data_IF_782593515009
#
_entry.id   IF_782593515009
#
_cell.length_a   1.000
_cell.length_b   1.000
_cell.length_c   1.000
_cell.angle_alpha   90.00
_cell.angle_beta   90.00
_cell.angle_gamma   90.00
#
_symmetry.space_group_name_H-M   'P 1'
#
loop_
_entity.id
_entity.type
_entity.pdbx_description
1 polymer ?
#
# COMPACT_ATOMS: atom_id res chain seq x y z
N UNK A 1 50.60 -12.23 -20.17
CA UNK A 1 50.02 -10.73 -19.29
C UNK A 1 50.77 -10.27 -18.28
N UNK A 2 51.32 -8.94 -18.50
CA UNK A 2 51.94 -9.02 -16.74
C UNK A 2 50.84 -8.57 -16.06
N UNK A 3 51.18 -8.36 -14.93
CA UNK A 3 50.08 -8.05 -13.69
C UNK A 3 49.29 -6.90 -13.77
N UNK A 4 49.82 -5.81 -14.12
CA UNK A 4 49.43 -4.31 -14.45
C UNK A 4 48.12 -4.91 -15.81
N UNK A 5 48.07 -5.66 -16.68
CA UNK A 5 47.33 -5.44 -18.02
C UNK A 5 46.38 -6.40 -17.29
N UNK A 6 46.44 -7.24 -16.35
CA UNK A 6 45.40 -8.10 -15.66
C UNK A 6 44.73 -7.39 -15.16
N UNK A 7 45.12 -6.22 -14.09
CA UNK A 7 44.74 -5.22 -12.97
C UNK A 7 43.79 -4.18 -13.88
N UNK A 8 44.61 -3.62 -14.70
CA UNK A 8 43.54 -2.79 -15.23
C UNK A 8 42.71 -3.48 -16.41
N UNK A 9 42.68 -4.96 -16.99
CA UNK A 9 41.32 -5.60 -17.51
C UNK A 9 40.24 -5.59 -16.44
N UNK A 10 40.45 -6.09 -14.88
CA UNK A 10 39.44 -6.48 -13.85
C UNK A 10 39.31 -4.77 -13.63
N UNK A 11 39.78 -3.59 -13.51
CA UNK A 11 39.09 -2.29 -13.11
C UNK A 11 38.42 -1.69 -13.84
N UNK A 12 38.07 -2.90 -15.84
CA UNK A 12 36.90 -2.19 -16.44
C UNK A 12 36.25 -3.39 -16.58
N UNK A 13 36.35 -4.52 -16.05
CA UNK A 13 34.94 -5.44 -15.90
C UNK A 13 33.72 -4.66 -15.79
N UNK A 14 32.90 -4.97 -16.61
CA UNK A 14 31.26 -4.57 -17.04
C UNK A 14 30.69 -4.79 -15.77
N UNK A 15 30.73 -6.18 -14.54
CA UNK A 15 30.17 -5.85 -13.82
C UNK A 15 31.04 -5.12 -12.44
N UNK A 16 32.09 -5.13 -12.64
CA UNK A 16 32.58 -3.05 -11.43
C UNK A 16 32.28 -2.07 -11.70
N UNK A 17 32.00 -2.14 -13.23
CA UNK A 17 31.44 -0.47 -13.29
C UNK A 17 30.25 -0.62 -13.75
N UNK A 18 29.30 -1.82 -13.20
CA UNK A 18 27.60 -1.26 -13.21
C UNK A 18 27.91 -1.10 -11.96
N UNK A 19 28.94 -2.17 -10.99
CA UNK A 19 28.25 -1.07 -9.35
C UNK A 19 28.41 0.13 -9.15
N UNK A 20 28.36 1.07 -9.89
CA UNK A 20 29.09 2.74 -9.76
C UNK A 20 27.12 2.99 -10.07
N UNK A 21 26.30 2.45 -10.73
CA UNK A 21 24.62 3.00 -10.49
C UNK A 21 24.33 2.90 -9.34
N UNK A 22 24.50 2.33 -8.16
CA UNK A 22 24.14 2.19 -6.41
C UNK A 22 24.63 3.81 -6.33
N UNK A 23 25.76 4.38 -6.84
CA UNK A 23 26.27 5.80 -5.98
C UNK A 23 24.45 6.66 -5.77
N UNK A 24 23.81 6.86 -7.10
CA UNK A 24 22.78 7.50 -7.06
C UNK A 24 21.79 6.71 -6.09
N UNK A 25 21.34 6.18 -5.44
CA UNK A 25 20.75 5.41 -4.47
C UNK A 25 21.57 5.40 -3.36
N UNK A 26 22.53 5.70 -2.99
CA UNK A 26 23.66 6.04 -1.86
C UNK A 26 23.91 8.03 -1.68
N UNK A 27 23.59 8.26 -2.77
CA UNK A 27 23.38 9.93 -2.38
C UNK A 27 21.76 9.74 -2.53
N UNK A 28 20.95 9.51 -2.90
CA UNK A 28 19.15 10.20 -1.91
C UNK A 28 19.13 9.27 -0.41
N UNK A 29 19.60 8.05 -0.09
CA UNK A 29 19.37 7.47 1.44
C UNK A 29 20.71 7.40 1.36
N UNK A 30 21.52 8.64 2.21
CA UNK A 30 22.65 8.81 2.86
C UNK A 30 21.85 8.80 4.74
N UNK A 31 21.34 8.53 4.98
CA UNK A 31 21.11 8.91 6.23
C UNK A 31 21.39 7.04 6.89
N UNK A 32 21.47 6.89 8.42
CA UNK A 32 21.71 5.26 8.99
C UNK A 32 20.16 5.12 9.26
N UNK A 33 19.26 4.41 9.20
CA UNK A 33 18.17 4.16 9.14
C UNK A 33 18.25 3.71 10.81
N UNK A 34 19.00 2.91 11.15
CA UNK A 34 19.09 2.36 12.72
C UNK A 34 20.31 2.04 13.48
N UNK A 35 20.30 3.57 14.04
CA UNK A 35 21.72 3.90 14.93
C UNK A 35 22.14 2.83 15.55
N UNK A 36 20.97 2.73 16.43
CA UNK A 36 21.61 1.43 17.73
C UNK A 36 22.36 0.18 17.21
N UNK A 37 22.52 -0.57 15.21
CA UNK A 37 22.63 -1.28 15.14
C UNK A 37 23.91 -1.23 15.18
N UNK A 38 24.59 -0.04 14.75
CA UNK A 38 25.89 0.69 14.48
C UNK A 38 26.24 0.12 13.01
N UNK A 39 27.94 0.21 12.83
CA UNK A 39 28.21 0.00 11.64
C UNK A 39 27.23 -1.17 10.97
N UNK A 40 26.82 -2.26 11.26
CA UNK A 40 26.39 -3.34 10.82
C UNK A 40 24.55 -2.96 10.69
N UNK A 41 24.11 -1.80 11.06
CA UNK A 41 22.57 -1.06 10.22
C UNK A 41 23.45 -0.35 9.03
N UNK A 42 24.49 0.21 9.01
CA UNK A 42 24.94 0.72 7.59
C UNK A 42 24.03 0.56 6.31
N UNK A 43 23.44 1.60 5.22
CA UNK A 43 23.15 0.90 4.15
C UNK A 43 24.73 0.06 3.08
N UNK A 44 24.21 -0.66 2.48
CA UNK A 44 24.57 -0.70 1.24
C UNK A 44 25.86 -2.65 1.20
N UNK A 45 25.19 -2.97 2.31
CA UNK A 45 25.71 -3.90 2.49
C UNK A 45 24.69 -5.11 1.96
N UNK A 46 25.27 -6.45 2.26
CA UNK A 46 24.13 -7.38 1.18
C UNK A 46 22.68 -7.83 1.55
N UNK A 47 22.23 -7.53 2.89
CA UNK A 47 21.29 -7.12 3.35
C UNK A 47 20.63 -6.36 4.45
N UNK A 48 19.49 -5.44 4.35
CA UNK A 48 19.60 -4.56 5.90
C UNK A 48 19.34 -5.63 6.63
N UNK A 49 20.30 -5.06 7.88
CA UNK A 49 20.01 -5.54 9.35
C UNK A 49 18.99 -4.62 10.12
N UNK A 50 17.46 -4.85 10.43
CA UNK A 50 16.66 -4.80 11.07
C UNK A 50 16.91 -4.88 12.82
N UNK A 51 16.45 -3.68 13.57
CA UNK A 51 15.89 -4.08 14.78
C UNK A 51 15.28 -5.15 15.53
N UNK A 52 15.49 -6.26 16.26
CA UNK A 52 14.59 -7.44 16.72
C UNK A 52 12.86 -6.60 17.17
N UNK A 53 12.62 -7.53 16.25
CA UNK A 53 10.80 -7.02 16.35
C UNK A 53 10.27 -7.62 17.55
N UNK A 54 9.18 -7.31 18.17
CA UNK A 54 7.91 -8.30 18.75
C UNK A 54 6.92 -8.07 18.26
N UNK A 55 5.75 -9.50 17.45
CA UNK A 55 4.78 -9.37 16.63
C UNK A 55 4.90 -10.31 15.76
N UNK A 56 3.89 -9.91 14.90
CA UNK A 56 3.85 -10.76 13.64
C UNK A 56 4.55 -10.22 12.57
N UNK A 57 6.01 -11.01 12.04
CA UNK A 57 5.95 -9.97 10.43
C UNK A 57 5.64 -10.01 9.43
N UNK A 58 5.52 -8.47 8.83
CA UNK A 58 4.43 -8.73 7.64
C UNK A 58 5.38 -8.20 6.67
N UNK A 59 5.36 -8.79 5.13
CA UNK A 59 6.07 -8.25 4.01
C UNK A 59 5.04 -8.58 3.01
N UNK A 60 5.04 -7.15 2.25
CA UNK A 60 4.13 -6.45 1.41
C UNK A 60 5.06 -6.36 0.20
N UNK A 61 4.94 -6.48 -1.36
CA UNK A 61 6.07 -6.15 -2.38
C UNK A 61 4.82 -5.80 -3.49
N UNK A 62 5.21 -4.79 -4.19
CA UNK A 62 4.26 -3.58 -5.20
C UNK A 62 5.00 -3.72 -6.30
N UNK A 63 5.04 -4.14 -7.72
CA UNK A 63 5.53 -3.42 -9.02
C UNK A 63 4.51 -2.66 -9.12
N UNK A 64 5.31 -1.49 -9.85
CA UNK A 64 4.73 0.15 -10.11
C UNK A 64 4.01 -0.58 -11.73
N UNK A 65 2.92 0.14 -12.39
CA UNK A 65 2.50 0.14 -13.63
C UNK A 65 3.90 0.49 -14.42
N UNK A 66 4.16 0.00 -15.59
CA UNK A 66 5.06 1.04 -16.20
C UNK A 66 4.82 1.82 -17.47
N UNK A 67 3.51 1.97 -17.77
CA UNK A 67 3.06 3.69 -18.39
C UNK A 67 3.38 4.44 -17.00
N UNK A 68 3.17 4.54 -15.98
CA UNK A 68 3.09 5.32 -14.79
C UNK A 68 4.38 5.58 -14.47
N UNK A 69 5.31 4.84 -14.58
CA UNK A 69 6.95 4.98 -14.20
C UNK A 69 7.80 5.79 -15.58
N UNK A 70 6.92 5.39 -16.53
CA UNK A 70 7.56 6.65 -17.59
C UNK A 70 6.66 7.92 -17.53
N UNK A 71 5.67 7.87 -17.38
CA UNK A 71 4.80 9.28 -17.29
C UNK A 71 4.77 10.08 -16.18
N UNK A 72 5.24 9.23 -14.86
CA UNK A 72 5.32 10.26 -13.96
C UNK A 72 6.06 9.67 -13.07
N UNK A 73 7.73 9.43 -13.23
CA UNK A 73 8.52 8.63 -12.56
C UNK A 73 8.34 9.38 -10.79
N UNK A 74 8.32 10.56 -10.36
CA UNK A 74 8.59 11.10 -9.26
C UNK A 74 7.49 10.27 -8.65
N UNK A 75 6.17 10.59 -9.67
CA UNK A 75 4.86 10.06 -8.78
C UNK A 75 4.67 8.34 -8.46
N UNK A 76 5.20 7.87 -9.54
CA UNK A 76 5.79 6.29 -9.30
C UNK A 76 6.36 5.92 -7.97
N UNK A 77 7.32 6.85 -7.80
CA UNK A 77 8.55 6.48 -6.78
C UNK A 77 7.56 6.49 -5.36
N UNK A 78 7.23 7.79 -5.09
CA UNK A 78 6.04 8.35 -4.41
C UNK A 78 5.25 7.16 -3.72
N UNK A 79 4.14 6.93 -5.44
CA UNK A 79 3.13 5.73 -4.94
C UNK A 79 3.94 4.43 -4.40
N UNK A 80 4.99 4.28 -5.41
CA UNK A 80 5.87 2.45 -4.52
C UNK A 80 5.50 2.27 -2.97
N UNK A 81 5.88 3.64 -2.52
CA UNK A 81 6.42 3.82 -0.99
C UNK A 81 4.94 3.33 -0.24
N UNK A 82 4.03 4.51 -0.99
CA UNK A 82 2.45 4.65 -0.33
C UNK A 82 1.57 3.34 -0.46
N UNK A 83 1.67 2.84 -1.48
CA UNK A 83 0.82 1.62 -1.53
C UNK A 83 1.65 0.46 -0.66
N UNK A 84 2.44 0.21 -0.95
CA UNK A 84 3.17 -0.82 0.40
C UNK A 84 2.79 -0.60 1.76
N UNK A 85 3.37 0.90 2.12
CA UNK A 85 2.70 1.51 3.83
C UNK A 85 1.08 0.88 3.91
N UNK A 86 0.39 1.58 2.76
CA UNK A 86 -1.30 0.95 3.10
C UNK A 86 -1.50 -0.55 3.18
N UNK A 87 -0.50 -1.55 2.40
CA UNK A 87 -0.81 -3.21 2.58
C UNK A 87 -0.49 -3.36 3.94
N UNK A 88 0.70 -2.76 4.38
CA UNK A 88 1.02 -3.33 6.35
C UNK A 88 -0.41 -2.72 6.83
N UNK A 89 -0.52 -1.26 6.92
CA UNK A 89 -1.37 -0.94 7.57
C UNK A 89 -2.81 -2.13 7.24
N UNK A 90 -3.41 -2.71 6.22
CA UNK A 90 -4.46 -3.16 6.11
C UNK A 90 -4.54 -4.12 6.85
N UNK A 91 -3.26 -4.81 7.18
CA UNK A 91 -3.19 -5.71 7.93
C UNK A 91 -3.01 -5.44 9.47
N UNK A 92 -3.06 -4.31 9.82
CA UNK A 92 -3.27 -3.65 11.17
C UNK A 92 -1.82 -3.78 12.09
N UNK A 93 -0.56 -3.94 10.50
CA UNK A 93 0.78 -3.57 11.10
C UNK A 93 1.15 -1.71 11.01
N UNK A 94 2.46 -2.04 11.44
CA UNK A 94 3.31 -0.69 11.20
C UNK A 94 4.30 -1.30 9.94
N UNK A 95 4.73 -0.16 9.30
CA UNK A 95 5.71 -0.61 8.55
C UNK A 95 7.11 -0.07 9.23
N UNK A 96 7.90 -0.95 8.98
CA UNK A 96 9.56 -1.23 9.51
C UNK A 96 10.68 -0.73 8.71
N UNK A 97 10.36 -1.38 7.35
CA UNK A 97 11.38 -0.72 6.46
C UNK A 97 10.89 -1.35 4.86
N UNK A 98 11.90 -0.25 3.98
CA UNK A 98 11.43 -0.71 2.63
C UNK A 98 12.94 -0.97 2.12
N UNK A 99 12.71 -1.76 1.04
CA UNK A 99 13.68 -2.09 0.28
C UNK A 99 13.00 -1.82 -1.23
N UNK A 100 14.10 -1.76 -2.32
CA UNK A 100 13.17 -1.26 -3.93
C UNK A 100 14.30 -2.19 -4.66
N UNK A 101 13.93 -2.42 -5.94
CA UNK A 101 14.30 -2.98 -7.49
C UNK A 101 13.85 -1.82 -8.46
N UNK A 102 14.78 -0.92 -9.03
CA UNK A 102 14.64 -0.20 -9.94
C UNK A 102 15.88 -0.73 -10.98
N UNK A 103 14.94 -0.26 -12.65
CA UNK A 103 15.45 -0.64 -13.94
C UNK A 103 15.05 1.02 -14.40
N UNK A 104 16.26 1.35 -14.67
CA UNK A 104 16.25 2.85 -15.83
C UNK A 104 16.82 2.65 -17.18
N UNK A 105 16.98 3.40 -18.18
CA UNK A 105 17.51 3.48 -19.25
C UNK A 105 18.53 4.96 -19.21
N UNK A 106 18.60 5.15 -17.57
CA UNK A 106 19.36 6.32 -17.82
C UNK A 106 19.82 6.97 -16.65
N UNK A 107 20.75 7.54 -15.98
CA UNK A 107 20.63 8.64 -14.96
C UNK A 107 19.59 10.16 -14.89
N UNK A 108 19.31 9.88 -15.09
CA UNK A 108 18.59 10.96 -15.48
C UNK A 108 17.10 10.57 -15.10
N UNK A 109 16.34 9.10 -15.31
CA UNK A 109 15.22 8.23 -15.57
C UNK A 109 15.01 7.96 -13.70
N UNK A 110 16.05 7.61 -13.33
CA UNK A 110 16.17 7.16 -11.92
C UNK A 110 16.18 8.10 -10.63
N UNK A 111 16.48 9.49 -11.37
CA UNK A 111 16.79 10.24 -10.26
C UNK A 111 15.26 10.87 -9.62
N UNK A 112 14.32 10.89 -10.78
CA UNK A 112 12.56 11.35 -10.13
C UNK A 112 12.36 10.20 -9.39
N UNK A 113 12.30 9.31 -9.83
CA UNK A 113 11.81 7.75 -8.98
C UNK A 113 12.49 7.83 -7.73
N UNK A 114 14.05 8.16 -7.01
CA UNK A 114 14.04 7.76 -6.08
C UNK A 114 14.17 9.53 -4.85
N UNK A 115 14.11 10.48 -5.89
CA UNK A 115 13.48 11.51 -4.87
C UNK A 115 12.00 11.59 -4.34
N UNK A 116 10.77 10.67 -5.15
CA UNK A 116 9.58 10.62 -5.31
C UNK A 116 10.02 9.31 -3.82
N UNK A 117 10.64 8.48 -4.03
CA UNK A 117 10.61 7.21 -2.92
C UNK A 117 11.20 8.52 -1.55
N UNK A 118 11.86 8.67 -1.64
CA UNK A 118 12.99 9.50 -1.09
C UNK A 118 11.63 10.72 0.38
N UNK A 119 10.90 11.57 -0.70
CA UNK A 119 9.58 11.97 -0.36
C UNK A 119 8.51 11.54 0.80
N UNK A 120 8.78 9.96 0.07
CA UNK A 120 7.87 8.84 0.76
C UNK A 120 8.19 8.81 2.08
N UNK A 121 9.09 8.67 2.54
CA UNK A 121 10.32 7.56 3.34
C UNK A 121 10.32 8.97 4.36
N UNK A 122 10.66 9.93 3.76
CA UNK A 122 10.54 11.07 4.88
C UNK A 122 9.31 11.86 5.36
N UNK A 123 8.11 11.61 4.45
CA UNK A 123 6.79 12.39 4.63
C UNK A 123 6.36 11.32 5.71
N UNK A 124 6.33 9.63 5.55
CA UNK A 124 5.87 8.58 6.62
C UNK A 124 6.90 8.76 7.59
N UNK A 125 7.83 8.77 7.66
CA UNK A 125 9.10 8.12 8.66
C UNK A 125 9.36 7.03 8.32
N UNK A 126 9.53 6.20 7.51
CA UNK A 126 9.77 4.83 7.25
C UNK A 126 10.47 5.08 6.31
N UNK A 127 12.22 3.86 6.70
CA UNK A 127 13.06 4.32 5.99
C UNK A 127 13.26 3.26 4.73
N UNK A 128 14.10 3.46 3.67
CA UNK A 128 14.68 2.31 2.50
C UNK A 128 16.17 2.19 2.91
N UNK A 129 15.87 0.72 3.34
CA UNK A 129 16.92 0.08 4.18
C UNK A 129 18.07 -0.39 3.11
N UNK A 130 17.73 -0.55 1.64
CA UNK A 130 18.79 -1.61 0.55
C UNK A 130 17.66 -1.45 -0.55
N UNK A 131 18.02 -2.21 -1.43
CA UNK A 131 17.42 -2.49 -3.07
C UNK A 131 18.50 -2.84 -3.94
N UNK A 132 17.85 -2.55 -5.07
CA UNK A 132 18.63 -2.86 -6.34
C UNK A 132 18.56 -1.54 -7.14
N UNK A 133 19.52 -1.04 -8.40
CA UNK A 133 19.81 -0.26 -8.99
C UNK A 133 20.35 -0.68 -10.30
N UNK A 134 19.70 -0.51 -11.45
CA UNK A 134 20.23 -0.96 -13.02
C UNK A 134 19.64 0.22 -13.46
N UNK A 135 20.95 0.88 -14.09
CA UNK A 135 20.76 2.03 -14.83
C UNK A 135 21.18 1.93 -16.35
N UNK A 136 21.27 0.32 -16.65
CA UNK A 136 21.45 -0.03 -18.09
C UNK A 136 20.35 -1.02 -18.56
N UNK A 137 19.22 -0.63 -17.97
CA UNK A 137 18.32 -1.30 -18.65
C UNK A 137 17.45 -0.43 -20.13
N UNK A 138 17.11 -1.78 -20.73
CA UNK A 138 16.76 -1.54 -22.18
C UNK A 138 14.99 -1.05 -21.54
N UNK A 139 14.59 -0.70 -20.35
CA UNK A 139 12.79 -0.29 -19.79
C UNK A 139 12.88 0.08 -18.64
N UNK A 140 11.93 0.66 -18.09
CA UNK A 140 11.96 1.30 -16.90
C UNK A 140 10.97 0.36 -16.16
N UNK A 141 11.79 0.05 -14.76
CA UNK A 141 10.66 -1.16 -13.68
C UNK A 141 11.12 -0.08 -12.63
N UNK A 142 9.93 -0.27 -11.78
CA UNK A 142 10.24 -0.09 -10.24
C UNK A 142 9.12 -0.83 -9.48
N UNK A 143 9.58 -2.05 -8.69
CA UNK A 143 9.07 -2.19 -7.55
C UNK A 143 9.62 -1.81 -6.10
N UNK A 144 8.93 -1.88 -4.92
CA UNK A 144 9.25 -1.40 -3.43
C UNK A 144 8.48 -2.85 -3.07
N UNK A 145 9.33 -2.85 -1.93
CA UNK A 145 9.40 -4.23 -0.69
C UNK A 145 8.94 -3.30 0.84
N UNK A 146 8.17 -3.76 1.59
CA UNK A 146 7.71 -3.44 2.81
C UNK A 146 7.72 -4.60 3.71
N UNK A 147 8.71 -4.81 4.83
CA UNK A 147 8.40 -5.28 6.13
C UNK A 147 7.71 -4.49 7.23
N UNK A 148 6.85 -5.17 7.90
CA UNK A 148 6.01 -4.35 8.67
C UNK A 148 5.74 -5.50 10.52
N UNK A 149 5.01 -4.96 11.03
CA UNK A 149 4.94 -5.64 11.92
C UNK A 149 3.70 -5.28 12.93
N UNK A 150 2.75 -6.45 12.84
CA UNK A 150 1.80 -6.71 13.64
C UNK A 150 2.12 -6.59 15.11
N UNK A 151 2.29 -5.62 16.13
CA UNK A 151 2.04 -5.66 17.33
C UNK A 151 0.77 -6.51 17.88
N UNK A 152 -0.17 -5.82 17.67
CA UNK A 152 -1.65 -6.45 17.92
C UNK A 152 -2.41 -7.57 16.71
N UNK A 153 -3.65 -7.76 16.79
CA UNK A 153 -4.20 -8.43 16.38
C UNK A 153 -3.57 -8.04 14.59
N UNK A 154 -4.07 -9.53 13.98
CA UNK A 154 -3.56 -9.07 12.09
C UNK A 154 -5.17 -9.16 11.45
N UNK A 155 -5.30 -7.93 10.80
CA UNK A 155 -6.95 -7.69 10.38
C UNK A 155 -7.11 -8.41 9.20
N UNK A 156 -6.56 -9.45 9.48
CA UNK A 156 -6.90 -10.02 7.91
C UNK A 156 -7.99 -10.29 7.14
N UNK A 157 -8.17 -10.22 6.20
CA UNK A 157 -9.79 -10.26 5.82
C UNK A 157 -10.39 -11.55 5.44
N UNK A 158 -9.66 -12.60 5.72
CA UNK A 158 -10.51 -13.94 6.24
C UNK A 158 -10.93 -13.99 7.84
N UNK A 159 -10.79 -13.44 8.33
CA UNK A 159 -11.81 -12.72 9.92
C UNK A 159 -12.42 -12.10 9.45
N UNK A 160 -13.55 -11.44 8.70
CA UNK A 160 -14.48 -11.20 8.51
C UNK A 160 -15.82 -12.30 8.59
N UNK A 161 -16.48 -11.98 9.11
CA UNK A 161 -17.85 -13.26 9.42
C UNK A 161 -19.31 -12.57 9.15
N UNK A 162 -20.17 -13.49 8.51
CA UNK A 162 -21.61 -13.44 8.67
C UNK A 162 -21.94 -12.58 9.89
N UNK A 163 -22.59 -11.37 10.08
CA UNK A 163 -23.42 -10.85 10.55
C UNK A 163 -22.28 -9.43 11.22
N UNK A 164 -21.42 -9.57 10.31
CA UNK A 164 -20.03 -8.12 10.20
C UNK A 164 -20.86 -7.02 9.37
N UNK A 165 -20.88 -5.39 9.75
CA UNK A 165 -21.22 -4.58 8.90
C UNK A 165 -19.97 -4.08 8.06
N UNK A 166 -20.06 -3.96 6.72
CA UNK A 166 -19.30 -3.76 5.98
C UNK A 166 -18.90 -2.18 6.11
N UNK A 167 -18.14 -1.64 6.97
CA UNK A 167 -17.46 0.06 6.64
C UNK A 167 -16.25 0.27 5.71
N UNK A 168 -16.55 1.44 4.78
CA UNK A 168 -15.43 2.34 4.67
C UNK A 168 -14.62 3.04 5.35
N UNK A 169 -13.47 3.39 5.47
CA UNK A 169 -12.83 4.49 6.12
C UNK A 169 -11.65 4.69 4.76
N UNK A 170 -12.30 6.63 4.15
CA UNK A 170 -11.23 6.72 3.14
C UNK A 170 -10.91 8.57 3.45
N UNK A 171 -9.74 8.78 3.42
CA UNK A 171 -9.29 10.38 3.19
C UNK A 171 -10.04 10.80 2.15
N UNK A 172 -11.39 12.03 2.53
CA UNK A 172 -11.71 12.70 1.25
C UNK A 172 -11.00 14.77 1.54
N UNK A 173 -9.84 14.52 1.79
CA UNK A 173 -9.20 15.29 1.89
C UNK A 173 -8.58 15.53 0.40
N UNK A 174 -8.62 14.94 -0.54
CA UNK A 174 -7.77 15.21 -1.87
C UNK A 174 -8.52 15.74 -3.47
N UNK A 175 -7.93 15.12 -4.37
CA UNK A 175 -8.79 15.29 -5.59
C UNK A 175 -7.56 14.05 -6.22
N UNK A 176 -8.57 14.28 -7.81
CA UNK A 176 -7.98 13.02 -8.95
C UNK A 176 -6.90 13.62 -9.21
N UNK A 177 -5.62 12.50 -9.43
CA UNK A 177 -4.23 12.91 -9.82
C UNK A 177 -4.23 12.88 -11.50
N UNK A 178 -3.94 14.30 -11.97
CA UNK A 178 -4.09 13.95 -13.08
C UNK A 178 -5.15 13.41 -14.12
N UNK A 179 -4.72 12.50 -15.13
CA UNK A 179 -5.96 11.70 -15.59
C UNK A 179 -6.24 9.92 -15.19
N UNK A 180 -5.25 9.97 -14.45
CA UNK A 180 -4.88 8.43 -13.52
C UNK A 180 -6.51 8.97 -12.51
N UNK A 181 -7.09 7.23 -12.25
CA UNK A 181 -8.56 7.05 -11.48
C UNK A 181 -7.77 7.30 -10.11
N UNK A 182 -6.73 7.93 -9.69
CA UNK A 182 -6.10 8.08 -7.96
C UNK A 182 -6.74 9.45 -7.17
N UNK A 183 -7.53 9.09 -6.12
CA UNK A 183 -7.47 10.34 -5.38
C UNK A 183 -6.62 10.56 -4.28
N UNK A 184 -5.43 11.54 -4.53
CA UNK A 184 -4.56 11.74 -3.85
C UNK A 184 -5.08 13.05 -2.72
N UNK A 185 -4.96 12.24 -1.33
CA UNK A 185 -5.17 13.13 -0.24
C UNK A 185 -3.92 13.33 0.77
N UNK A 186 -2.74 12.31 -0.24
CA UNK A 186 -1.46 12.03 0.37
C UNK A 186 -0.35 13.36 0.65
N UNK A 187 -0.01 13.59 -1.07
CA UNK A 187 1.22 13.85 -1.47
C UNK A 187 0.89 15.45 -0.88
N UNK A 188 0.58 16.50 -0.79
CA UNK A 188 0.16 17.05 -0.09
C UNK A 188 -0.50 17.71 1.51
N UNK A 189 -0.52 16.21 1.82
CA UNK A 189 -0.98 16.28 3.27
C UNK A 189 0.43 16.46 4.33
N UNK A 190 0.20 16.77 5.30
CA UNK A 190 1.22 17.38 6.28
C UNK A 190 1.91 15.76 7.08
N UNK A 191 3.35 15.66 7.18
CA UNK A 191 3.65 14.44 7.58
C UNK A 191 3.30 13.98 8.84
N UNK A 192 2.35 14.44 9.58
CA UNK A 192 1.74 14.28 11.05
C UNK A 192 0.65 13.60 10.68
N UNK A 193 -0.02 14.32 9.44
CA UNK A 193 -1.55 13.42 9.54
C UNK A 193 -1.48 12.51 8.94
N UNK A 194 -0.18 12.42 7.61
CA UNK A 194 -0.07 11.00 6.99
C UNK A 194 0.39 9.81 8.12
N UNK A 195 1.07 10.43 9.03
CA UNK A 195 1.78 9.20 10.41
C UNK A 195 0.69 8.69 11.42
N UNK A 196 -0.50 9.71 11.43
CA UNK A 196 -1.72 9.55 12.04
C UNK A 196 -2.48 8.20 11.46
N UNK A 197 -2.51 9.50 10.30
CA UNK A 197 -3.82 8.30 9.32
C UNK A 197 -3.26 6.41 8.82
N UNK A 198 -1.72 6.29 8.78
CA UNK A 198 -0.98 5.37 8.59
C UNK A 198 -0.71 4.62 10.27
N UNK A 199 -1.31 5.40 11.19
CA UNK A 199 -1.53 4.43 12.75
C UNK A 199 -2.95 4.08 12.81
N UNK A 200 -3.41 4.11 12.37
CA UNK A 200 -5.02 4.29 12.41
C UNK A 200 -5.31 3.25 12.20
N UNK A 201 -5.11 2.18 11.55
CA UNK A 201 -5.62 0.75 11.46
C UNK A 201 -4.89 -0.19 12.63
N UNK A 202 -3.17 -0.34 12.84
CA UNK A 202 -3.11 -1.19 13.80
C UNK A 202 -3.05 -0.62 15.09
N UNK A 203 -4.18 0.97 15.50
CA UNK A 203 -4.83 1.31 16.56
C UNK A 203 -5.80 0.48 17.18
N UNK A 204 -6.91 0.91 15.51
CA UNK A 204 -8.32 0.10 15.58
C UNK A 204 -8.04 -1.53 15.95
N UNK A 205 -7.31 -2.18 15.07
CA UNK A 205 -6.80 -3.71 15.61
C UNK A 205 -6.43 -3.92 17.02
N UNK A 206 -5.60 -3.32 17.64
CA UNK A 206 -5.42 -2.94 18.77
C UNK A 206 -6.54 -3.13 19.79
N UNK A 207 -7.34 -2.52 20.40
CA UNK A 207 -8.55 -1.54 20.59
C UNK A 207 -9.75 -2.40 20.04
N UNK A 208 -9.48 -3.52 18.90
CA UNK A 208 -10.06 -4.38 18.92
C UNK A 208 -11.97 -4.26 17.94
N UNK A 209 -11.53 -2.82 17.65
CA UNK A 209 -12.64 -2.22 16.99
C UNK A 209 -12.70 -2.89 15.59
N UNK A 210 -11.96 -3.16 14.81
CA UNK A 210 -11.45 -3.34 13.69
C UNK A 210 -10.92 -5.24 13.86
N UNK A 211 -11.83 -5.74 13.18
CA UNK A 211 -11.04 -7.72 13.07
C UNK A 211 -10.71 -7.87 12.00
N UNK A 212 -11.01 -7.24 10.43
CA UNK A 212 -10.69 -7.80 9.18
C UNK A 212 -11.01 -6.48 8.15
N UNK A 213 -9.48 -6.08 7.56
CA UNK A 213 -9.71 -4.75 6.61
C UNK A 213 -9.07 -5.51 5.58
N UNK A 214 -9.43 -4.52 4.42
CA UNK A 214 -8.54 -4.46 3.41
C UNK A 214 -8.51 -3.49 2.40
N UNK A 215 -6.99 -3.04 1.92
CA UNK A 215 -7.01 -1.75 1.69
C UNK A 215 -7.93 -1.95 0.50
N UNK A 216 -7.94 -0.47 -0.62
CA UNK A 216 -8.63 0.18 -1.41
C UNK A 216 -7.54 -0.16 -2.88
N UNK A 217 -7.87 -1.16 -3.83
CA UNK A 217 -6.94 -1.34 -4.46
C UNK A 217 -7.54 -0.52 -5.96
N UNK A 218 -6.74 -1.11 -7.04
CA UNK A 218 -6.93 -0.34 -8.49
C UNK A 218 -8.52 -1.13 -8.89
N UNK A 219 -9.06 -1.79 -8.25
CA UNK A 219 -10.25 -1.73 -8.20
C UNK A 219 -11.56 -1.41 -7.76
N UNK A 220 -10.87 0.08 -7.30
CA UNK A 220 -12.17 0.58 -6.56
C UNK A 220 -12.87 0.02 -4.92
N UNK A 221 -13.87 0.40 -4.88
CA UNK A 221 -14.59 -0.27 -3.71
C UNK A 221 -15.31 -1.70 -3.67
N UNK A 222 -15.95 -1.13 -5.12
CA UNK A 222 -16.33 -2.56 -5.63
C UNK A 222 -16.01 -3.81 -6.06
N UNK A 223 -14.69 -3.52 -6.42
CA UNK A 223 -13.44 -4.58 -7.04
C UNK A 223 -12.76 -4.80 -5.42
N UNK A 224 -12.54 -4.42 -4.28
CA UNK A 224 -11.90 -5.02 -3.44
C UNK A 224 -13.18 -5.65 -2.61
N UNK A 225 -14.39 -4.97 -2.72
CA UNK A 225 -15.72 -5.74 -1.65
C UNK A 225 -15.51 -7.38 -2.65
N UNK A 226 -15.59 -7.47 -4.13
CA UNK A 226 -14.56 -8.76 -4.39
C UNK A 226 -13.97 -9.78 -4.04
N UNK A 227 -12.72 -8.92 -3.49
CA UNK A 227 -11.68 -9.45 -3.24
C UNK A 227 -11.50 -10.12 -2.15
N UNK A 228 -12.53 -8.89 -1.25
CA UNK A 228 -12.76 -9.30 0.45
C UNK A 228 -13.75 -10.47 0.23
N UNK A 229 -14.56 -10.73 0.10
CA UNK A 229 -15.47 -11.43 -0.19
C UNK A 229 -14.84 -13.00 -0.77
N UNK A 230 -14.53 -13.03 -1.66
CA UNK A 230 -13.55 -14.02 -2.25
C UNK A 230 -12.58 -14.51 -1.01
N UNK A 231 -11.55 -13.32 0.08
CA UNK A 231 -10.84 -14.16 0.55
C UNK A 231 -11.16 -14.45 1.91
N UNK A 232 -12.76 -13.98 2.20
CA UNK A 232 -13.46 -14.74 3.69
C UNK A 232 -14.67 -16.07 3.57
N UNK A 233 -14.63 -15.82 2.00
CA UNK A 233 -15.91 -16.70 1.34
C UNK A 233 -16.99 -16.80 1.84
N UNK A 234 -16.93 -15.79 2.04
CA UNK A 234 -18.67 -15.01 2.83
C UNK A 234 -19.41 -14.03 1.46
N UNK A 235 -20.94 -13.89 1.47
CA UNK A 235 -21.22 -12.97 0.67
C UNK A 235 -21.25 -11.79 1.49
N UNK A 236 -20.89 -11.03 0.28
CA UNK A 236 -20.81 -9.49 0.62
C UNK A 236 -21.66 -8.41 0.03
N UNK A 237 -23.08 -8.10 1.19
CA UNK A 237 -24.08 -6.87 -0.07
C UNK A 237 -23.53 -5.89 0.14
N UNK A 238 -23.35 -4.91 -0.41
CA UNK A 238 -22.45 -3.55 -0.79
C UNK A 238 -23.76 -2.56 -0.74
N UNK A 239 -24.59 -2.00 -0.37
CA UNK A 239 -25.34 -0.44 -0.91
C UNK A 239 -24.65 0.70 -0.79
N UNK A 240 -24.94 0.78 -2.62
CA UNK A 240 -24.09 1.98 -3.51
C UNK A 240 -24.66 3.63 -2.92
N UNK A 241 -26.04 3.76 -2.24
CA UNK A 241 -26.39 4.44 -1.87
C UNK A 241 -26.04 5.00 -0.55
N UNK A 242 -25.40 4.09 0.11
CA UNK A 242 -24.81 4.90 1.68
C UNK A 242 -23.42 4.90 1.25
N UNK A 243 -22.86 4.90 0.23
CA UNK A 243 -21.39 5.70 -0.17
C UNK A 243 -21.52 6.76 -0.38
N UNK A 244 -20.91 7.36 0.89
CA UNK A 244 -20.09 9.09 1.26
C UNK A 244 -19.00 9.11 0.15
N UNK A 245 -19.35 10.33 -0.32
CA UNK A 245 -18.05 10.87 -1.06
C UNK A 245 -17.99 12.65 -1.51
N UNK A 246 -16.63 12.62 -1.63
CA UNK A 246 -16.35 14.33 -1.54
C UNK A 246 -17.90 14.90 -2.83
N UNK A 247 -17.83 16.53 -2.08
CA UNK A 247 -18.76 17.18 -3.09
C UNK A 247 -17.96 17.23 -4.48
N UNK A 248 -19.60 17.40 -5.59
CA UNK A 248 -18.77 17.73 -7.05
C UNK A 248 -17.96 16.74 -7.77
N UNK A 249 -18.17 15.28 -7.24
CA UNK A 249 -17.33 13.94 -7.37
C UNK A 249 -18.67 12.86 -8.18
N UNK A 250 -18.69 12.27 -9.27
CA UNK A 250 -19.82 11.58 -10.36
C UNK A 250 -18.83 10.27 -9.19
N UNK A 251 -19.97 9.23 -9.01
CA UNK A 251 -20.36 8.28 -8.39
C UNK A 251 -19.53 7.19 -9.33
N UNK A 252 -19.61 6.53 -10.60
CA UNK A 252 -18.59 6.25 -11.17
C UNK A 252 -17.08 6.56 -10.60
N UNK A 253 -16.37 7.81 -10.32
CA UNK A 253 -15.41 7.83 -10.65
C UNK A 253 -14.70 7.74 -9.29
N UNK A 254 -15.29 8.08 -8.62
CA UNK A 254 -15.25 7.84 -6.84
C UNK A 254 -15.48 6.14 -6.29
N UNK A 255 -16.40 5.17 -7.21
CA UNK A 255 -16.52 4.03 -6.95
C UNK A 255 -15.41 3.31 -7.66
N UNK A 256 -14.56 3.92 -8.44
CA UNK A 256 -13.38 3.11 -9.41
C UNK A 256 -12.40 3.72 -8.97
N UNK A 257 -12.14 4.37 -8.22
CA UNK A 257 -11.01 5.01 -8.33
C UNK A 257 -10.31 4.02 -6.78
N UNK A 258 -8.59 5.05 -6.92
CA UNK A 258 -7.48 4.18 -5.94
C UNK A 258 -7.46 5.16 -4.98
N UNK A 259 -7.73 5.23 -4.00
CA UNK A 259 -7.76 5.87 -3.08
C UNK A 259 -6.46 6.22 -2.41
N UNK A 260 -5.60 7.27 -2.15
CA UNK A 260 -4.02 7.39 -1.28
C UNK A 260 -4.16 6.92 0.39
N UNK A 261 -5.55 6.72 0.82
CA UNK A 261 -5.63 6.11 1.96
C UNK A 261 -7.15 5.65 1.89
N UNK A 262 -7.60 4.37 2.15
CA UNK A 262 -8.87 3.69 1.53
C UNK A 262 -8.93 2.52 1.91
N UNK A 263 -9.62 2.35 2.95
CA UNK A 263 -9.79 0.42 3.35
C UNK A 263 -11.26 0.09 3.37
N UNK A 264 -11.99 -0.91 2.89
CA UNK A 264 -13.22 -1.41 3.47
C UNK A 264 -12.88 -2.48 4.83
N UNK A 265 -13.48 -2.58 5.41
CA UNK A 265 -13.48 -2.77 7.30
C UNK A 265 -14.69 -3.81 7.49
N UNK A 266 -14.37 -4.72 8.41
CA UNK A 266 -15.22 -6.10 8.70
C UNK A 266 -15.42 -5.25 10.49
N UNK A 267 -16.91 -4.98 10.37
CA UNK A 267 -17.09 -4.40 12.13
C UNK A 267 -17.99 -5.05 12.53
N UNK A 268 -17.80 -5.66 13.98
CA UNK A 268 -18.79 -6.38 14.41
C UNK A 268 -19.39 -5.02 15.08
N UNK A 269 -20.97 -5.11 14.85
CA UNK A 269 -22.06 -4.26 15.05
C UNK A 269 -21.85 -3.46 16.44
N UNK A 270 -21.45 -4.56 17.70
CA UNK A 270 -21.42 -3.79 18.86
C UNK A 270 -20.08 -2.45 19.10
N UNK A 271 -19.26 -2.43 17.94
CA UNK A 271 -18.39 -1.91 17.74
C UNK A 271 -18.56 -0.08 16.61
N UNK A 272 -19.73 0.17 15.98
CA UNK A 272 -19.58 0.95 15.16
C UNK A 272 -20.00 2.07 15.70
N UNK A 273 -20.66 2.55 17.18
CA UNK A 273 -20.40 3.59 17.17
C UNK A 273 -18.88 4.09 18.11
N UNK A 274 -18.55 3.35 18.68
CA UNK A 274 -17.17 3.96 18.56
C UNK A 274 -16.00 3.89 18.04
N UNK A 275 -16.16 3.01 16.41
CA UNK A 275 -15.38 3.32 15.32
C UNK A 275 -15.91 4.65 14.80
N UNK A 276 -17.47 4.84 14.44
CA UNK A 276 -17.39 6.36 14.43
C UNK A 276 -17.04 7.78 15.36
N UNK A 277 -16.84 7.06 16.20
CA UNK A 277 -16.39 8.28 17.16
C UNK A 277 -15.24 8.62 17.15
N UNK A 278 -14.58 7.52 17.12
CA UNK A 278 -12.74 7.44 16.74
C UNK A 278 -12.59 8.08 15.39
N UNK A 279 -13.16 7.51 14.22
CA UNK A 279 -12.87 8.20 12.86
C UNK A 279 -13.36 9.86 12.85
N UNK A 280 -14.26 10.55 13.34
CA UNK A 280 -15.01 11.79 13.72
C UNK A 280 -13.52 12.86 14.55
N UNK A 281 -12.97 12.42 14.56
CA UNK A 281 -11.40 13.04 15.43
C UNK A 281 -10.59 13.61 13.75
N UNK A 282 -10.55 12.89 12.71
CA UNK A 282 -10.04 13.32 11.98
C UNK A 282 -11.54 13.89 11.17
N UNK A 283 -11.58 15.33 10.85
CA UNK A 283 -12.93 15.66 9.86
C UNK A 283 -12.17 15.50 8.35
N UNK A 284 -11.06 15.15 7.68
CA UNK A 284 -10.60 14.40 6.53
C UNK A 284 -11.28 13.01 5.97
N UNK A 285 -11.54 12.48 7.20
CA UNK A 285 -11.85 11.09 6.91
C UNK A 285 -13.73 10.62 6.93
N UNK A 286 -13.57 10.41 5.59
CA UNK A 286 -15.28 9.78 5.38
C UNK A 286 -14.99 8.09 6.34
N UNK A 287 -15.95 7.68 7.16
CA UNK A 287 -16.14 6.55 7.81
C UNK A 287 -17.31 6.34 7.92
N UNK A 288 -17.83 5.49 6.83
CA UNK A 288 -19.31 4.98 6.70
C UNK A 288 -19.53 3.46 7.01
N UNK A 289 -20.59 3.13 7.33
CA UNK A 289 -21.08 1.53 6.88
C UNK A 289 -21.60 1.98 5.18
N UNK A 290 -21.12 0.80 4.63
CA UNK A 290 -21.81 0.81 3.29
C UNK A 290 -22.01 -0.58 2.67
N UNK A 291 -22.69 -1.43 4.00
CA UNK A 291 -22.70 -2.59 3.65
C UNK A 291 -22.94 -4.10 4.87
N UNK A 292 -22.69 -4.84 4.53
CA UNK A 292 -22.74 -6.23 5.17
C UNK A 292 -22.18 -7.83 5.09
N UNK A 293 -21.39 -8.21 5.58
CA UNK A 293 -21.17 -9.87 5.52
C UNK A 293 -22.47 -10.51 5.81
N UNK A 294 -23.02 -11.20 4.85
CA UNK A 294 -24.24 -11.76 4.68
C UNK A 294 -23.78 -13.44 5.33
N UNK A 295 -24.54 -14.31 5.56
CA UNK A 295 -24.78 -15.48 5.52
C UNK A 295 -24.85 -16.28 4.30
N UNK A 296 -24.31 -17.07 3.37
CA UNK A 296 -24.54 -17.54 2.20
C UNK A 296 -23.31 -17.93 1.52
N UNK A 297 -23.21 -18.58 -0.06
CA UNK A 297 -22.07 -18.49 -0.52
C UNK A 297 -21.52 -17.67 -1.32
N UNK A 298 -20.22 -17.69 -1.17
CA UNK A 298 -19.12 -16.78 -1.44
C UNK A 298 -18.98 -16.00 -2.79
N UNK A 299 -19.86 -14.57 -2.67
CA UNK A 299 -20.76 -13.39 -3.79
C UNK A 299 -20.77 -12.30 -3.10
N UNK A 300 -20.96 -11.25 -4.56
CA UNK A 300 -21.01 -9.99 -4.16
C UNK A 300 -22.56 -9.38 -4.57
N UNK A 301 -23.08 -9.13 -3.63
CA UNK A 301 -24.63 -7.81 -4.26
C UNK A 301 -24.59 -7.07 -4.11
N UNK A 302 -25.06 -6.39 -4.84
CA UNK A 302 -24.82 -4.73 -4.91
C UNK A 302 -26.73 -4.27 -4.88
N UNK A 303 -26.63 -3.29 -3.68
CA UNK A 303 -27.73 -2.81 -3.88
C UNK A 303 -27.77 -0.61 -4.42
N UNK A 304 -28.71 -0.46 -5.37
CA UNK A 304 -28.57 0.70 -5.99
C UNK A 304 -29.89 0.99 -6.21
N UNK A 305 -30.67 2.57 -5.35
CA UNK A 305 -31.90 3.08 -5.86
C UNK A 305 -32.84 1.89 -5.83
N UNK A 306 -32.74 1.46 -4.85
CA UNK A 306 -33.64 0.45 -4.40
C UNK A 306 -34.02 -1.24 -5.03
N UNK A 307 -32.35 -1.41 -6.28
CA UNK A 307 -32.57 -2.36 -6.96
C UNK A 307 -31.51 -3.07 -6.12
N UNK A 308 -31.49 -4.50 -6.50
CA UNK A 308 -30.47 -5.28 -5.91
C UNK A 308 -29.87 -6.12 -7.45
N UNK A 309 -28.93 -6.44 -7.50
CA UNK A 309 -27.97 -6.99 -8.51
C UNK A 309 -26.83 -7.88 -7.95
N UNK A 310 -27.10 -9.05 -8.09
CA UNK A 310 -25.46 -9.92 -8.58
C UNK A 310 -24.26 -9.22 -9.44
N UNK A 311 -23.54 -8.62 -8.62
CA UNK A 311 -21.94 -8.33 -8.86
C UNK A 311 -21.10 -8.83 -9.21
N UNK A 312 -21.19 -10.03 -8.30
CA UNK A 312 -20.44 -11.56 -8.69
C UNK A 312 -20.95 -12.47 -8.31
N UNK A 313 -20.46 -13.62 -8.53
CA UNK A 313 -21.45 -14.51 -8.42
C UNK A 313 -20.57 -15.80 -7.79
N UNK A 314 -18.61 -15.92 -7.53
CA UNK A 314 -17.97 -16.67 -7.22
C UNK A 314 -17.83 -17.89 -7.82
N UNK A 315 -18.29 -17.81 -9.13
CA UNK A 315 -18.13 -19.22 -9.93
C UNK A 315 -16.68 -18.49 -10.62
N UNK A 316 -16.36 -17.21 -11.39
CA UNK A 316 -14.94 -17.15 -12.03
C UNK A 316 -14.11 -16.70 -10.63
N UNK A 317 -13.23 -17.16 -10.19
CA UNK A 317 -12.28 -16.40 -9.07
C UNK A 317 -11.70 -15.36 -9.86
N UNK A 318 -11.52 -14.10 -8.98
CA UNK A 318 -11.00 -13.21 -9.35
C UNK A 318 -9.82 -13.18 -8.78
N UNK A 319 -9.15 -13.51 -7.51
CA UNK A 319 -7.95 -13.83 -7.68
C UNK A 319 -7.03 -15.17 -7.68
N UNK A 320 -8.04 -16.12 -6.70
CA UNK A 320 -8.03 -17.37 -7.27
C UNK A 320 -7.44 -17.78 -5.66
N UNK A 321 -7.20 -16.95 -4.84
CA UNK A 321 -6.28 -17.31 -3.48
C UNK A 321 -7.48 -16.81 -2.35
N UNK A 322 -8.88 -17.46 -2.71
CA UNK A 322 -9.91 -17.38 -1.91
C UNK A 322 -10.26 -19.11 -1.30
N UNK A 323 -11.40 -18.86 -0.57
CA UNK A 323 -11.67 -20.01 0.60
C UNK A 323 -12.21 -21.07 -0.69
N UNK A 324 -12.73 -20.44 -1.95
CA UNK A 324 -13.56 -21.34 -2.75
C UNK A 324 -12.59 -22.47 -3.10
N UNK A 325 -12.44 -23.40 -3.48
CA UNK A 325 -12.05 -24.57 -4.13
C UNK A 325 -12.72 -25.66 -5.02
#
# INVERSE_FOLDING_TARGET
MNDVGLVNALRRASGLLAKRDIRSAAATFCHQPFPQLGLAGMLGDDAAVLPAQSGQLLLACEGMHPGLVEEDPWFAGWSGVLVNLSDIAAMGGRPLALVNSVWSAGAEDISALMEGMRFACDRFGVPMVGGHSNQQSSYQALSVSVLGVAEGPVLSARAARPGDELWMLVNKAGGFYRHYPFWDAATHAPPERLRAQLALLPMLAAEQLVHAAKDISMGGITGTAVMFAEACGHQLVLDLDAVERPEGIHDEAWLTCFPSFGYLLAVNPSRTADLAQLASRDSTLICCRIGHFALGDCSVVVNHSGDTHHFWDGTDALTGFGCVR
#
